data_IF_990441158054
#
_entry.id   IF_990441158054
#
_cell.length_a   1.000
_cell.length_b   1.000
_cell.length_c   1.000
_cell.angle_alpha   90.00
_cell.angle_beta   90.00
_cell.angle_gamma   90.00
#
_symmetry.space_group_name_H-M   'P 1'
#
loop_
_entity.id
_entity.type
_entity.pdbx_description
1 polymer ?
#
# COMPACT_ATOMS: atom_id res chain seq x y z
N UNK A 1 -13.90 -17.19 -8.57
CA UNK A 1 -12.70 -16.90 -7.62
C UNK A 1 -10.97 -17.24 -8.38
N UNK A 2 -10.85 -18.21 -8.94
CA UNK A 2 -9.66 -18.81 -9.65
C UNK A 2 -8.97 -17.63 -10.32
N UNK A 3 -9.29 -16.81 -11.20
CA UNK A 3 -9.21 -15.52 -11.77
C UNK A 3 -8.43 -14.65 -10.63
N UNK A 4 -9.20 -14.20 -10.20
CA UNK A 4 -8.76 -13.23 -9.08
C UNK A 4 -7.32 -13.72 -7.97
N UNK A 5 -7.57 -14.94 -7.45
CA UNK A 5 -6.29 -15.52 -7.24
C UNK A 5 -4.87 -15.44 -7.65
N UNK A 6 -5.54 -15.82 -9.08
CA UNK A 6 -4.22 -16.04 -10.57
C UNK A 6 -3.55 -14.76 -10.34
N UNK A 7 -4.66 -12.92 -10.81
CA UNK A 7 -4.32 -11.94 -10.59
C UNK A 7 -3.20 -11.55 -9.25
N UNK A 8 -3.99 -11.28 -8.08
CA UNK A 8 -3.53 -11.51 -7.05
C UNK A 8 -1.62 -11.95 -6.74
N UNK A 9 -1.96 -12.96 -7.08
CA UNK A 9 -0.08 -13.86 -7.21
C UNK A 9 0.22 -13.54 -7.92
N UNK A 10 0.15 -12.88 -9.57
CA UNK A 10 0.73 -12.11 -10.16
C UNK A 10 1.24 -11.09 -9.79
N UNK A 11 0.23 -10.38 -9.73
CA UNK A 11 0.30 -8.44 -8.71
C UNK A 11 1.50 -8.44 -7.61
N UNK A 12 0.96 -9.92 -6.45
CA UNK A 12 2.74 -10.15 -5.85
C UNK A 12 3.62 -10.47 -6.20
N UNK A 13 4.03 -11.63 -7.28
CA UNK A 13 5.42 -11.40 -8.24
C UNK A 13 6.22 -10.37 -8.71
N UNK A 14 5.05 -9.09 -9.45
CA UNK A 14 5.07 -8.07 -9.90
C UNK A 14 5.61 -6.86 -9.37
N UNK A 15 5.59 -7.24 -8.14
CA UNK A 15 5.80 -6.61 -6.76
C UNK A 15 6.95 -6.35 -6.36
N UNK A 16 7.16 -7.89 -5.62
CA UNK A 16 8.72 -8.24 -5.66
C UNK A 16 9.44 -7.83 -6.61
N UNK A 17 9.36 -8.52 -7.69
CA UNK A 17 10.64 -7.80 -9.32
C UNK A 17 10.65 -6.43 -9.45
N UNK A 18 9.74 -5.33 -9.27
CA UNK A 18 10.16 -4.59 -9.63
C UNK A 18 10.69 -3.67 -7.95
N UNK A 19 9.81 -4.46 -6.81
CA UNK A 19 10.36 -3.69 -5.78
C UNK A 19 11.62 -3.57 -5.49
N UNK A 20 12.58 -4.60 -5.57
CA UNK A 20 13.58 -5.36 -5.81
C UNK A 20 14.93 -4.85 -6.95
N UNK A 21 14.14 -5.07 -7.87
CA UNK A 21 14.89 -4.62 -9.26
C UNK A 21 15.41 -3.08 -9.02
N UNK A 22 14.38 -1.96 -8.99
CA UNK A 22 14.66 -0.50 -9.00
C UNK A 22 15.21 -0.32 -8.28
N UNK A 23 15.33 -0.22 -6.61
CA UNK A 23 16.77 -0.15 -5.92
C UNK A 23 18.07 -0.70 -6.53
N UNK A 24 18.14 -1.92 -6.81
CA UNK A 24 19.41 -2.97 -7.72
C UNK A 24 19.41 -1.48 -8.75
N UNK A 25 18.96 -1.33 -9.45
CA UNK A 25 19.53 -0.45 -10.68
C UNK A 25 19.84 1.02 -10.17
N UNK A 26 19.09 1.71 -9.01
CA UNK A 26 19.70 2.65 -8.59
C UNK A 26 21.06 3.00 -7.91
N UNK A 27 21.12 1.68 -7.43
CA UNK A 27 22.30 1.57 -6.32
C UNK A 27 23.37 1.33 -7.30
N UNK A 28 23.22 0.76 -8.75
CA UNK A 28 24.58 0.99 -9.44
C UNK A 28 24.83 2.05 -9.77
N UNK A 29 23.45 2.58 -10.58
CA UNK A 29 23.65 3.90 -11.03
C UNK A 29 23.67 5.30 -10.06
N UNK A 30 23.28 5.24 -9.34
CA UNK A 30 23.56 6.64 -8.43
C UNK A 30 24.83 6.61 -7.26
N UNK A 31 24.81 5.09 -6.50
CA UNK A 31 25.49 4.89 -5.38
C UNK A 31 27.06 3.95 -5.95
N UNK A 32 27.61 3.98 -7.36
CA UNK A 32 28.78 3.62 -7.90
C UNK A 32 28.81 2.19 -6.91
N UNK A 33 29.14 1.42 -6.32
CA UNK A 33 29.10 0.28 -5.53
C UNK A 33 30.13 1.00 -4.47
N UNK A 34 29.15 1.68 -3.57
CA UNK A 34 29.76 2.29 -2.62
C UNK A 34 28.85 2.03 -1.29
N UNK A 35 29.06 0.77 -0.32
CA UNK A 35 28.92 -0.07 0.70
C UNK A 35 28.35 0.70 1.60
N UNK A 36 28.65 2.21 1.59
CA UNK A 36 27.72 3.30 2.62
C UNK A 36 26.30 3.06 2.03
N UNK A 37 25.91 2.63 0.86
CA UNK A 37 24.15 2.92 0.57
C UNK A 37 23.61 1.05 0.64
N UNK A 38 24.51 -0.04 0.61
CA UNK A 38 23.92 -1.23 0.97
C UNK A 38 22.79 -1.49 1.22
N UNK A 39 22.57 -0.55 2.56
CA UNK A 39 21.48 -0.69 3.58
C UNK A 39 19.89 -0.32 3.29
N UNK A 40 20.33 0.55 2.05
CA UNK A 40 18.67 1.24 0.88
C UNK A 40 18.21 -0.07 0.21
N UNK A 41 19.14 -1.01 -0.58
CA UNK A 41 18.73 -2.60 -1.05
C UNK A 41 18.00 -3.28 -0.31
N UNK A 42 18.58 -3.61 0.53
CA UNK A 42 18.90 -4.61 1.69
C UNK A 42 17.09 -4.06 2.71
N UNK A 43 16.67 -3.09 2.97
CA UNK A 43 15.66 -2.38 3.39
C UNK A 43 14.35 -2.07 2.44
N UNK A 44 14.62 -1.66 1.56
CA UNK A 44 13.98 -1.69 0.11
C UNK A 44 13.31 -3.18 -0.19
N UNK A 45 14.45 -4.37 -0.74
CA UNK A 45 14.30 -5.12 -0.90
C UNK A 45 13.93 -6.24 0.12
N UNK A 46 14.24 -6.11 1.70
CA UNK A 46 13.51 -6.90 2.61
C UNK A 46 11.88 -6.83 2.71
N UNK A 47 11.92 -5.58 2.68
CA UNK A 47 10.19 -5.15 3.02
C UNK A 47 9.29 -5.51 1.73
N UNK A 48 10.03 -5.74 0.69
CA UNK A 48 9.09 -5.81 -0.75
C UNK A 48 9.32 -7.45 -0.52
N UNK A 49 9.96 -8.31 -0.35
CA UNK A 49 9.70 -9.56 -0.48
C UNK A 49 8.83 -10.05 0.75
N UNK A 50 9.17 -9.46 1.73
CA UNK A 50 7.92 -10.00 2.97
C UNK A 50 6.77 -9.33 2.76
N UNK A 51 6.41 -8.52 2.02
CA UNK A 51 5.10 -7.94 1.71
C UNK A 51 4.23 -8.98 0.43
N UNK A 52 5.16 -9.08 -0.41
CA UNK A 52 5.10 -10.03 -1.22
C UNK A 52 4.82 -11.56 -0.97
N UNK A 53 5.26 -12.32 -0.42
CA UNK A 53 5.54 -13.43 0.81
C UNK A 53 3.93 -13.44 1.35
N UNK A 54 4.07 -12.33 1.91
CA UNK A 54 2.58 -12.29 2.72
C UNK A 54 0.92 -12.26 1.72
N UNK A 55 1.25 -11.59 0.65
CA UNK A 55 0.28 -11.48 -0.29
C UNK A 55 0.11 -12.66 -0.85
N UNK A 56 1.21 -13.66 -1.57
CA UNK A 56 0.90 -14.66 -2.07
C UNK A 56 0.48 -16.05 -0.67
N UNK A 57 0.59 -16.04 0.46
CA UNK A 57 0.25 -16.70 1.75
C UNK A 57 -1.29 -16.08 1.61
N UNK A 58 -1.57 -14.96 1.86
CA UNK A 58 -3.15 -15.10 1.12
C UNK A 58 -3.82 -14.93 0.41
N UNK A 59 -3.37 -15.31 -0.97
CA UNK A 59 -4.21 -15.69 -1.93
C UNK A 59 -4.27 -16.77 -2.28
N UNK A 60 -3.54 -18.00 -1.42
CA UNK A 60 -3.59 -19.01 -1.04
C UNK A 60 -4.58 -19.40 -0.13
N UNK A 61 -4.70 -18.61 0.74
CA UNK A 61 -5.33 -18.91 2.42
C UNK A 61 -7.55 -19.31 1.68
N UNK A 62 -8.09 -19.77 2.91
CA UNK A 62 -9.31 -19.61 2.86
C UNK A 62 -9.95 -18.38 3.73
N UNK A 63 -9.24 -17.73 4.26
CA UNK A 63 -9.68 -17.25 5.78
C UNK A 63 -9.29 -15.84 4.95
N UNK A 64 -10.38 -14.56 5.75
CA UNK A 64 -10.65 -13.36 5.61
C UNK A 64 -8.85 -12.43 6.23
N UNK A 65 -8.89 -13.43 6.99
CA UNK A 65 -7.61 -12.60 8.14
C UNK A 65 -6.38 -12.38 7.81
N UNK A 66 -5.71 -13.13 6.74
CA UNK A 66 -4.41 -12.79 6.09
C UNK A 66 -4.48 -11.68 4.62
N UNK A 67 -5.29 -12.18 3.90
CA UNK A 67 -6.01 -10.67 3.29
C UNK A 67 -5.85 -9.46 3.91
N UNK A 68 -6.50 -8.80 5.26
CA UNK A 68 -6.62 -7.96 6.01
C UNK A 68 -5.11 -7.73 6.22
N UNK A 69 -4.89 -8.63 6.98
CA UNK A 69 -3.39 -8.24 7.61
C UNK A 69 -1.79 -7.95 6.45
N UNK A 70 -2.41 -8.97 5.38
CA UNK A 70 -1.28 -8.04 3.50
C UNK A 70 -1.99 -6.92 3.47
N UNK A 71 -3.21 -6.58 3.04
CA UNK A 71 -3.80 -5.05 2.79
C UNK A 71 -2.90 -4.15 3.94
N UNK A 72 -3.25 -4.35 5.37
CA UNK A 72 -2.64 -3.29 6.56
C UNK A 72 -1.21 -3.06 6.60
N UNK A 73 -0.30 -4.49 6.61
CA UNK A 73 0.92 -4.80 6.09
C UNK A 73 1.31 -3.84 5.31
N UNK A 74 1.24 -3.93 4.12
CA UNK A 74 1.41 -3.43 2.44
C UNK A 74 1.25 -2.31 2.82
N UNK A 75 0.06 -1.57 3.18
CA UNK A 75 -0.05 -0.08 3.22
C UNK A 75 0.73 0.61 4.34
N UNK A 76 1.56 0.13 5.47
CA UNK A 76 2.45 0.65 6.39
C UNK A 76 3.42 0.57 5.81
N UNK A 77 3.83 -0.36 5.04
CA UNK A 77 5.06 -0.53 4.50
C UNK A 77 5.50 0.06 3.40
N UNK A 78 4.90 0.60 2.53
CA UNK A 78 4.33 1.48 1.78
C UNK A 78 5.05 2.87 2.23
N UNK A 79 4.26 3.28 3.39
CA UNK A 79 4.52 4.61 4.20
C UNK A 79 5.40 4.60 4.50
N UNK A 80 6.11 3.50 5.47
CA UNK A 80 7.41 3.82 5.72
C UNK A 80 8.45 3.65 5.10
N UNK A 81 8.64 3.14 3.73
CA UNK A 81 9.27 3.48 2.21
C UNK A 81 9.31 4.51 2.15
N UNK A 82 8.21 5.45 1.65
CA UNK A 82 8.45 7.06 1.60
C UNK A 82 8.60 7.42 2.14
N UNK A 83 8.66 7.37 3.69
CA UNK A 83 9.42 8.31 4.52
C UNK A 83 10.64 7.65 4.94
N UNK A 84 11.65 6.73 4.69
CA UNK A 84 12.58 6.37 4.21
C UNK A 84 13.34 6.40 3.40
N UNK A 85 12.83 6.57 2.30
CA UNK A 85 13.50 7.40 0.67
C UNK A 85 13.52 8.95 1.16
N UNK A 86 12.49 9.47 1.26
CA UNK A 86 12.48 11.16 1.51
C UNK A 86 13.52 11.60 2.56
N UNK A 87 13.32 10.72 3.94
CA UNK A 87 14.65 11.02 4.77
C UNK A 87 16.08 10.92 4.56
N UNK A 88 16.62 9.51 3.72
CA UNK A 88 17.57 9.52 2.79
C UNK A 88 18.05 10.28 1.64
N UNK A 89 17.08 10.92 1.24
CA UNK A 89 17.22 12.35 0.30
C UNK A 89 17.99 13.55 0.85
N UNK A 90 16.60 13.83 2.21
CA UNK A 90 16.95 14.64 2.89
C UNK A 90 18.57 14.95 3.72
N UNK A 91 19.15 13.66 3.88
CA UNK A 91 19.92 13.36 4.79
C UNK A 91 21.59 13.61 3.91
N UNK A 92 21.28 12.74 2.18
CA UNK A 92 22.11 12.85 1.63
C UNK A 92 22.13 14.43 1.33
N UNK A 93 21.01 15.53 0.65
CA UNK A 93 20.82 16.56 0.42
C UNK A 93 21.75 17.61 1.61
N UNK A 94 21.35 17.39 2.66
CA UNK A 94 21.80 18.29 4.34
C UNK A 94 23.20 17.76 4.09
N UNK A 95 23.63 16.70 3.83
CA UNK A 95 25.10 15.71 4.09
C UNK A 95 26.19 16.82 3.01
N UNK A 96 25.58 17.14 1.37
CA UNK A 96 26.25 17.92 0.70
C UNK A 96 26.09 19.26 0.91
N UNK A 97 25.34 19.69 1.39
CA UNK A 97 25.18 21.39 1.98
C UNK A 97 26.24 21.87 3.10
N UNK A 98 26.66 20.71 4.06
CA UNK A 98 27.29 20.51 5.45
C UNK A 98 28.74 20.06 4.65
N UNK A 99 29.03 19.65 3.42
CA UNK A 99 30.17 19.48 3.03
C UNK A 99 30.74 20.70 2.29
N UNK A 100 29.99 21.17 1.23
CA UNK A 100 30.11 22.29 0.26
C UNK A 100 30.73 23.37 1.52
N UNK A 101 29.75 23.67 2.57
CA UNK A 101 30.22 24.08 3.51
C UNK A 101 31.69 24.02 4.62
N UNK A 102 31.71 22.71 4.85
CA UNK A 102 32.79 22.45 5.51
C UNK A 102 34.31 22.52 4.74
N UNK A 103 33.79 22.50 3.22
CA UNK A 103 35.01 22.76 2.49
C UNK A 103 35.45 24.05 2.11
N UNK A 104 34.15 24.98 2.45
CA UNK A 104 34.94 26.43 2.35
C UNK A 104 36.03 26.52 3.14
N UNK A 105 36.67 26.95 2.72
CA UNK A 105 38.14 27.18 3.55
C UNK A 105 39.83 26.62 3.25
N UNK A 106 38.77 25.25 2.37
CA UNK A 106 39.77 24.44 1.20
C UNK A 106 40.55 24.96 0.34
N UNK A 107 40.13 26.00 -0.02
CA UNK A 107 41.50 27.19 -1.13
C UNK A 107 42.67 26.72 -0.76
N UNK A 108 43.14 26.81 -0.17
CA UNK A 108 44.64 27.04 0.02
C UNK A 108 45.06 25.10 -0.49
N UNK A 109 44.33 24.28 -0.75
CA UNK A 109 44.72 23.06 -1.22
C UNK A 109 44.51 22.63 -2.21
N UNK A 110 45.56 22.14 -3.07
CA UNK A 110 45.51 22.38 -4.72
C UNK A 110 45.01 21.74 -5.12
N UNK A 111 44.96 20.35 -4.39
CA UNK A 111 44.24 18.98 -4.76
C UNK A 111 42.31 19.46 -4.42
N UNK A 112 42.18 20.00 -3.69
CA UNK A 112 40.63 20.37 -3.47
C UNK A 112 39.97 21.21 -4.75
N UNK A 113 40.26 22.29 -5.28
CA UNK A 113 39.36 22.21 -6.66
C UNK A 113 38.96 21.05 -7.28
N UNK A 114 40.15 20.21 -7.89
CA UNK A 114 40.24 19.05 -8.39
C UNK A 114 39.33 18.05 -7.81
N UNK A 115 38.91 18.04 -6.89
CA UNK A 115 38.40 16.83 -5.56
C UNK A 115 39.28 15.67 -5.43
N UNK A 116 40.68 15.57 -5.74
CA UNK A 116 41.40 15.05 -5.97
C UNK A 116 41.91 14.38 -4.70
N UNK A 117 41.96 14.96 -3.69
CA UNK A 117 42.51 15.11 -2.41
C UNK A 117 41.46 13.74 -2.33
N UNK A 118 43.09 12.54 -1.64
CA UNK A 118 42.44 11.38 -0.97
C UNK A 118 42.93 11.92 0.69
N UNK A 119 42.11 11.08 1.87
CA UNK A 119 41.82 11.13 2.90
C UNK A 119 43.71 11.19 3.58
N UNK A 120 44.77 10.67 2.81
CA UNK A 120 45.74 10.85 3.10
C UNK A 120 46.52 12.30 2.94
N UNK A 121 46.02 12.94 1.53
CA UNK A 121 47.07 13.83 1.25
C UNK A 121 46.44 15.10 2.17
N UNK A 122 44.41 15.15 2.13
CA UNK A 122 44.17 15.91 3.14
C UNK A 122 44.94 16.02 4.58
N UNK A 123 45.34 14.64 5.31
CA UNK A 123 46.15 14.74 6.47
C UNK A 123 47.76 15.01 6.43
N UNK A 124 48.54 15.14 5.34
CA UNK A 124 49.48 15.20 5.12
C UNK A 124 49.86 16.47 4.44
N UNK A 125 49.23 16.87 3.75
CA UNK A 125 49.31 18.36 3.27
C UNK A 125 49.40 19.66 4.17
N UNK A 126 50.29 20.85 4.69
CA UNK A 126 50.08 21.85 5.44
C UNK A 126 49.39 22.38 5.54
N UNK A 127 48.30 23.08 6.10
CA UNK A 127 47.15 23.76 6.50
C UNK A 127 46.22 23.35 5.66
N UNK A 128 45.60 21.99 5.58
CA UNK A 128 44.96 20.74 4.78
C UNK A 128 44.21 20.07 5.96
N UNK A 129 44.74 19.43 6.88
CA UNK A 129 44.77 18.80 7.94
C UNK A 129 43.24 18.98 8.29
N UNK A 130 43.01 20.41 8.27
CA UNK A 130 41.37 20.56 8.83
C UNK A 130 40.01 20.64 7.90
N UNK A 131 40.85 20.74 6.68
CA UNK A 131 39.99 19.84 5.64
C UNK A 131 39.14 18.68 5.45
N UNK A 132 37.71 18.75 5.52
CA UNK A 132 37.30 17.30 5.15
C UNK A 132 36.63 17.26 3.77
N UNK A 133 37.82 17.00 2.48
CA UNK A 133 37.13 16.89 1.01
C UNK A 133 36.09 15.41 0.86
N UNK A 134 34.52 15.38 1.07
CA UNK A 134 33.98 14.67 0.58
C UNK A 134 34.06 15.05 -0.70
N UNK A 135 34.13 13.75 -1.62
CA UNK A 135 34.84 13.30 -3.15
C UNK A 135 33.26 14.49 -3.60
N UNK A 136 33.76 15.46 -4.61
CA UNK A 136 32.69 16.60 -4.66
C UNK A 136 32.19 15.80 -5.61
N UNK A 137 32.63 14.92 -6.51
CA UNK A 137 31.98 13.90 -7.67
C UNK A 137 30.35 13.39 -6.75
N UNK A 138 30.68 13.40 -5.72
CA UNK A 138 29.52 13.01 -5.00
C UNK A 138 28.17 13.90 -4.91
N UNK A 139 28.75 14.91 -4.43
CA UNK A 139 28.00 16.00 -4.48
C UNK A 139 27.59 17.16 -5.86
N UNK A 140 28.48 16.46 -6.70
CA UNK A 140 28.10 17.14 -8.29
C UNK A 140 27.49 16.49 -8.77
N UNK A 141 27.56 14.78 -8.35
CA UNK A 141 26.46 13.99 -8.97
C UNK A 141 25.18 14.20 -8.18
N UNK A 142 24.90 14.39 -7.20
CA UNK A 142 23.84 14.90 -6.19
C UNK A 142 23.42 16.20 -6.92
N UNK A 143 23.98 17.32 -7.48
CA UNK A 143 23.37 18.18 -8.11
C UNK A 143 22.14 17.89 -9.00
N UNK A 144 22.45 16.53 -9.28
CA UNK A 144 22.02 15.82 -11.10
C UNK A 144 20.57 15.47 -10.55
N UNK A 145 19.89 15.37 -11.78
CA UNK A 145 18.36 14.46 -12.18
C UNK A 145 18.39 13.12 -11.36
N UNK A 146 19.74 12.51 -11.02
CA UNK A 146 19.88 10.76 -10.50
C UNK A 146 19.06 11.41 -9.26
N UNK A 147 19.54 12.41 -8.52
CA UNK A 147 19.36 12.53 -6.95
C UNK A 147 18.04 12.64 -6.87
N UNK A 148 17.27 13.66 -7.86
CA UNK A 148 15.50 13.29 -8.07
C UNK A 148 14.87 12.50 -7.85
N UNK A 149 15.97 11.01 -8.70
CA UNK A 149 15.07 9.95 -9.09
C UNK A 149 14.88 9.42 -7.67
N UNK A 150 15.38 9.41 -6.31
CA UNK A 150 15.13 8.65 -5.03
C UNK A 150 13.80 9.06 -4.32
N UNK A 151 13.33 10.04 -4.67
CA UNK A 151 11.41 10.31 -3.84
C UNK A 151 10.71 9.97 -5.12
N UNK A 152 11.09 10.10 -6.12
CA UNK A 152 10.16 9.32 -7.53
C UNK A 152 10.01 7.49 -7.09
N UNK A 153 11.54 7.08 -7.15
CA UNK A 153 11.34 5.46 -6.84
C UNK A 153 10.21 4.98 -5.72
N UNK A 154 10.81 5.64 -4.58
CA UNK A 154 10.31 5.70 -3.59
C UNK A 154 8.35 5.75 -3.50
N UNK A 155 7.95 6.65 -4.58
CA UNK A 155 6.49 6.46 -4.83
C UNK A 155 6.54 5.57 -5.96
N UNK A 156 7.35 5.21 -6.44
CA UNK A 156 6.90 4.07 -7.72
C UNK A 156 6.28 2.43 -6.79
N UNK A 157 7.56 2.46 -5.79
CA UNK A 157 7.76 1.49 -4.58
C UNK A 157 6.26 1.57 -3.95
N UNK A 158 6.07 2.35 -2.95
CA UNK A 158 4.38 2.64 -2.37
C UNK A 158 3.49 2.34 -3.18
N UNK A 159 3.14 2.66 -4.22
CA UNK A 159 2.29 2.62 -5.17
C UNK A 159 2.01 1.29 -5.80
N UNK A 160 2.92 0.24 -5.90
CA UNK A 160 3.30 -0.66 -6.43
C UNK A 160 3.24 -2.14 -5.13
N UNK A 161 3.50 -1.66 -3.91
CA UNK A 161 3.29 -2.16 -3.09
C UNK A 161 1.26 -2.19 -2.22
N UNK A 162 0.96 -0.73 -2.76
CA UNK A 162 -0.45 -0.14 -2.82
C UNK A 162 -1.29 -1.12 -3.69
N UNK A 163 -0.80 -1.15 -4.99
CA UNK A 163 -1.89 -1.93 -5.50
C UNK A 163 -2.38 -3.61 -4.94
N UNK A 164 -1.17 -4.42 -4.91
CA UNK A 164 -2.17 -5.57 -4.58
C UNK A 164 -3.01 -5.51 -3.46
N UNK A 165 -2.43 -4.71 -2.77
CA UNK A 165 -3.54 -4.13 -0.98
C UNK A 165 -4.64 -4.11 -1.15
N UNK A 166 -5.41 -3.05 -2.35
CA UNK A 166 -6.12 -2.92 -2.83
C UNK A 166 -7.00 -4.00 -3.81
N UNK A 167 -6.47 -5.18 -4.20
CA UNK A 167 -7.06 -6.07 -5.00
C UNK A 167 -7.37 -7.22 -3.68
N UNK A 168 -6.59 -7.28 -2.67
CA UNK A 168 -6.93 -7.83 -1.39
C UNK A 168 -7.74 -7.59 -0.65
N UNK A 169 -7.78 -6.26 -0.20
CA UNK A 169 -9.38 -5.27 -0.30
C UNK A 169 -10.54 -5.79 -1.08
N UNK A 170 -10.58 -5.32 -2.54
CA UNK A 170 -11.64 -6.21 -3.18
C UNK A 170 -11.87 -7.40 -3.27
N UNK A 171 -11.18 -8.48 -3.24
CA UNK A 171 -11.11 -9.67 -2.51
C UNK A 171 -12.01 -9.80 -1.44
N UNK A 172 -12.26 -9.16 -0.14
CA UNK A 172 -12.87 -9.03 0.70
C UNK A 172 -14.24 -8.46 0.96
N UNK A 173 -14.47 -7.53 -0.01
CA UNK A 173 -15.37 -6.90 -0.46
C UNK A 173 -16.99 -7.68 -1.16
N UNK A 174 -16.20 -9.12 -1.96
CA UNK A 174 -16.96 -9.30 -2.83
C UNK A 174 -18.03 -10.68 -1.41
N UNK A 175 -19.32 -10.22 -1.90
CA UNK A 175 -20.49 -10.96 -1.00
C UNK A 175 -19.98 -12.74 -1.19
N UNK A 176 -19.77 -13.53 -0.34
CA UNK A 176 -20.17 -14.76 -0.62
C UNK A 176 -21.45 -15.24 -0.86
N UNK A 177 -21.02 -16.26 -2.24
CA UNK A 177 -22.66 -16.83 -2.84
C UNK A 177 -23.08 -17.44 -1.55
N UNK A 178 -22.16 -18.07 -0.52
CA UNK A 178 -22.81 -18.86 0.62
C UNK A 178 -24.27 -17.29 1.32
N UNK A 179 -23.60 -16.40 1.48
CA UNK A 179 -25.09 -15.13 2.39
C UNK A 179 -26.14 -15.01 0.66
N UNK A 180 -25.67 -14.77 -0.20
CA UNK A 180 -26.67 -14.49 -1.22
C UNK A 180 -27.18 -15.37 -1.08
N UNK A 181 -27.40 -17.14 -1.18
CA UNK A 181 -27.81 -18.42 -1.52
C UNK A 181 -29.00 -18.51 -0.09
N UNK A 182 -28.26 -18.00 1.16
CA UNK A 182 -29.33 -17.40 2.54
C UNK A 182 -30.34 -16.52 2.98
N UNK A 183 -30.45 -15.54 2.17
CA UNK A 183 -31.03 -14.68 2.15
C UNK A 183 -32.01 -15.12 1.14
N UNK A 184 -32.35 -15.35 -0.08
CA UNK A 184 -33.04 -16.60 -0.87
C UNK A 184 -34.03 -17.23 -0.13
N UNK A 185 -33.68 -18.00 0.88
CA UNK A 185 -33.72 -19.15 1.30
C UNK A 185 -35.36 -19.01 2.27
N UNK A 186 -34.34 -17.91 3.01
CA UNK A 186 -35.04 -17.40 4.57
C UNK A 186 -36.03 -16.38 3.72
N UNK A 187 -36.24 -15.59 2.36
CA UNK A 187 -37.34 -15.05 2.39
C UNK A 187 -38.67 -16.23 1.59
N UNK A 188 -38.42 -16.99 1.16
CA UNK A 188 -39.31 -18.60 0.70
C UNK A 188 -40.06 -18.97 2.07
N UNK A 189 -39.23 -19.45 2.94
CA UNK A 189 -39.89 -19.71 4.20
C UNK A 189 -40.82 -19.07 4.64
N UNK A 190 -40.48 -17.77 4.66
CA UNK A 190 -41.66 -16.67 5.23
C UNK A 190 -42.99 -16.54 4.32
N UNK A 191 -42.92 -16.79 3.08
CA UNK A 191 -43.71 -16.77 2.01
C UNK A 191 -45.13 -18.07 1.69
N UNK A 192 -44.33 -19.15 2.20
CA UNK A 192 -44.83 -20.51 2.39
C UNK A 192 -45.61 -20.28 3.95
N UNK A 193 -45.11 -19.63 4.98
CA UNK A 193 -45.82 -19.56 6.56
C UNK A 193 -47.54 -18.54 6.23
N UNK A 194 -47.74 -18.13 5.28
CA UNK A 194 -48.86 -16.93 5.03
C UNK A 194 -50.10 -18.03 4.67
N UNK A 195 -50.61 -18.92 5.72
CA UNK A 195 -52.07 -19.46 5.58
C UNK A 195 -52.93 -18.10 5.49
N UNK A 196 -53.42 -18.05 3.87
CA UNK A 196 -54.97 -17.28 4.16
C UNK A 196 -55.62 -17.50 5.60
N UNK A 197 -55.69 -16.86 6.80
CA UNK A 197 -56.96 -16.86 7.64
C UNK A 197 -57.69 -15.57 7.33
N UNK A 198 -58.34 -16.98 6.38
CA UNK A 198 -59.84 -16.35 5.67
C UNK A 198 -60.80 -16.84 6.70
N UNK A 199 -61.26 -16.26 7.94
CA UNK A 199 -62.09 -16.11 9.09
C UNK A 199 -61.92 -14.92 10.07
N UNK A 200 -62.68 -13.59 10.12
CA UNK A 200 -62.55 -12.45 11.43
C UNK A 200 -63.32 -13.37 11.92
N UNK A 201 -62.24 -13.55 13.37
CA UNK A 201 -62.40 -13.42 14.86
C UNK A 201 -61.09 -13.09 15.27
N UNK A 202 -60.98 -11.30 15.57
CA UNK A 202 -59.59 -10.44 16.32
C UNK A 202 -59.43 -11.05 17.74
N UNK A 203 -59.03 -11.86 18.12
CA UNK A 203 -58.79 -12.37 19.37
C UNK A 203 -57.40 -11.38 20.10
N UNK A 204 -57.29 -10.22 20.43
CA UNK A 204 -56.52 -9.65 20.93
C UNK A 204 -55.90 -10.86 21.77
N UNK A 205 -54.76 -11.57 22.59
CA UNK A 205 -54.59 -12.11 24.11
C UNK A 205 -52.97 -11.29 24.14
N UNK A 206 -53.47 -10.54 24.95
CA UNK A 206 -52.47 -10.09 25.40
C UNK A 206 -51.14 -11.07 26.00
N UNK A 207 -49.89 -10.40 26.18
CA UNK A 207 -49.06 -10.17 27.03
C UNK A 207 -47.55 -11.63 27.35
N UNK A 208 -46.94 -12.00 26.90
CA UNK A 208 -45.78 -13.23 27.22
C UNK A 208 -44.60 -13.08 26.81
N UNK A 209 -43.02 -12.80 27.45
CA UNK A 209 -42.28 -12.19 27.52
C UNK A 209 -41.72 -13.04 26.37
N UNK A 210 -41.59 -12.82 25.21
CA UNK A 210 -40.63 -13.38 24.31
C UNK A 210 -39.93 -12.54 23.22
N UNK A 211 -38.25 -12.34 23.44
CA UNK A 211 -37.79 -11.70 22.38
C UNK A 211 -37.39 -12.66 21.61
N UNK A 212 -37.69 -12.51 20.33
CA UNK A 212 -36.80 -13.00 19.06
C UNK A 212 -37.47 -11.80 18.04
N UNK A 213 -36.97 -10.84 17.44
CA UNK A 213 -36.81 -10.63 16.67
C UNK A 213 -35.63 -9.58 16.47
N UNK A 214 -34.85 -9.92 15.43
CA UNK A 214 -34.21 -8.80 14.55
C UNK A 214 -35.47 -8.45 13.20
N UNK A 215 -35.62 -7.15 14.02
CA UNK A 215 -36.72 -6.31 13.01
C UNK A 215 -35.26 -5.87 11.69
N UNK A 216 -36.04 -6.39 10.40
CA UNK A 216 -35.04 -6.10 9.32
C UNK A 216 -36.35 -4.77 9.63
N UNK A 217 -35.53 -3.58 10.12
CA UNK A 217 -36.13 -2.29 9.88
C UNK A 217 -35.91 -1.93 8.83
N UNK A 218 -37.44 -1.61 8.20
CA UNK A 218 -38.04 -1.05 7.05
C UNK A 218 -37.32 0.13 6.72
N UNK A 219 -36.36 1.07 6.41
CA UNK A 219 -36.08 1.96 5.83
C UNK A 219 -37.13 2.68 5.00
N UNK A 220 -37.90 3.92 6.18
CA UNK A 220 -39.07 4.80 5.14
C UNK A 220 -38.02 5.24 4.10
N UNK A 221 -38.08 4.84 2.70
CA UNK A 221 -37.93 5.37 1.71
C UNK A 221 -39.22 6.83 1.93
N UNK A 222 -39.29 8.12 2.21
CA UNK A 222 -40.18 9.00 2.15
C UNK A 222 -39.60 9.80 1.73
N UNK A 223 -39.54 10.31 0.10
CA UNK A 223 -39.56 11.54 -0.51
C UNK A 223 -40.72 11.14 -1.41
N UNK A 224 -41.99 11.86 -0.74
CA UNK A 224 -42.74 11.25 -1.64
C UNK A 224 -42.80 12.06 -3.08
N UNK A 225 -43.41 11.53 -4.45
CA UNK A 225 -43.96 12.30 -5.44
C UNK A 225 -45.03 11.88 -5.54
N UNK A 226 -46.10 12.80 -5.74
CA UNK A 226 -47.79 12.95 -5.34
C UNK A 226 -48.13 12.21 -7.12
N UNK A 227 -48.23 11.07 -7.37
CA UNK A 227 -49.18 10.85 -8.60
C UNK A 227 -48.73 9.86 -9.49
N UNK A 228 -48.76 8.53 -9.40
CA UNK A 228 -49.05 8.10 -10.68
C UNK A 228 -49.81 6.54 -10.31
N UNK A 229 -50.94 6.57 -10.17
CA UNK A 229 -51.42 5.08 -9.75
C UNK A 229 -51.32 4.27 -11.33
N UNK A 230 -50.58 3.03 -10.98
CA UNK A 230 -50.80 2.34 -12.12
C UNK A 230 -50.00 0.59 -11.89
N UNK A 231 -51.52 -0.11 -11.59
CA UNK A 231 -50.80 -1.66 -11.80
C UNK A 231 -49.75 -2.15 -11.49
N UNK A 232 -49.66 -2.81 -10.30
CA UNK A 232 -48.78 -3.84 -10.10
C UNK A 232 -49.14 -5.20 -10.55
N UNK A 233 -48.53 -5.34 -11.80
CA UNK A 233 -48.31 -6.64 -12.48
C UNK A 233 -47.25 -7.15 -12.48
N UNK A 234 -47.29 -8.48 -11.66
CA UNK A 234 -46.17 -9.66 -11.70
C UNK A 234 -46.14 -9.84 -13.00
N UNK A 235 -45.03 -10.08 -14.16
CA UNK A 235 -45.22 -10.60 -15.35
C UNK A 235 -44.13 -11.95 -14.97
N UNK A 236 -44.10 -13.53 -15.16
CA UNK A 236 -43.25 -14.07 -14.83
C UNK A 236 -42.44 -13.92 -16.61
N UNK A 237 -40.95 -13.94 -16.06
CA UNK A 237 -40.05 -14.04 -17.73
C UNK A 237 -39.86 -15.49 -18.36
N UNK A 238 -40.02 -16.35 -19.18
CA UNK A 238 -39.35 -16.92 -20.28
C UNK A 238 -37.92 -17.20 -19.98
#
# INVERSE_FOLDING_TARGET
MTRLRALAITGCMCQILVTVGVPVMQFFLVFGVSKAYMHIVIVSGGSALIAGLLGMAAALSSGPALPALHAVASVTLAALMGGFNTQTFLDLSSRCNLAQAASAGCSRCACAPSSSCTTLQLATLPGCGSCRAIGADFCARSSSWQLLLLPYTGLIQAVLMALPAVFSLLALLQPTDDEAGRSSSDCEAGRAGRKHYSDGRVAVTAWGDERPSTQCEDWPLTTATPGVSGETGCKPMP
#
